data_IF_121351525257
#
_entry.id   IF_121351525257
#
_cell.length_a   1.000
_cell.length_b   1.000
_cell.length_c   1.000
_cell.angle_alpha   90.00
_cell.angle_beta   90.00
_cell.angle_gamma   90.00
#
_symmetry.space_group_name_H-M   'P 1'
#
loop_
_entity.id
_entity.type
_entity.pdbx_description
1 polymer ?
#
# COMPACT_ATOMS: atom_id res chain seq x y z
N UNK A 1 -9.93 28.46 10.14
CA UNK A 1 -8.96 27.60 10.50
C UNK A 1 -8.46 26.78 9.44
N UNK A 2 -6.82 26.10 9.45
CA UNK A 2 -6.25 25.00 8.79
C UNK A 2 -6.88 23.81 9.15
N UNK A 3 -7.02 23.23 8.09
CA UNK A 3 -7.27 21.52 8.77
C UNK A 3 -6.04 20.60 8.84
N UNK A 4 -5.36 20.70 10.30
CA UNK A 4 -4.21 19.69 9.96
C UNK A 4 -4.45 18.40 10.87
N UNK A 5 -3.42 17.57 9.88
CA UNK A 5 -3.61 16.14 10.53
C UNK A 5 -2.64 15.99 11.03
N UNK A 6 -2.69 15.62 12.47
CA UNK A 6 -1.42 15.73 13.23
C UNK A 6 -1.23 13.82 13.86
N UNK A 7 -0.20 13.30 13.60
CA UNK A 7 0.50 12.08 14.41
C UNK A 7 1.28 11.81 15.05
N UNK A 8 1.60 12.98 16.14
CA UNK A 8 2.40 12.63 17.37
C UNK A 8 1.83 11.79 18.01
N UNK A 9 2.92 11.01 18.78
CA UNK A 9 2.56 9.68 19.45
C UNK A 9 1.74 8.72 18.68
N UNK A 10 1.67 8.74 17.34
CA UNK A 10 1.01 7.37 16.77
C UNK A 10 2.47 6.92 15.89
N UNK A 11 2.20 5.55 16.00
CA UNK A 11 3.29 4.65 15.35
C UNK A 11 2.58 4.22 14.44
N UNK A 12 3.06 4.29 13.28
CA UNK A 12 2.75 3.70 11.45
C UNK A 12 3.74 2.87 11.21
N UNK A 13 3.23 1.59 10.71
CA UNK A 13 4.36 0.51 9.86
C UNK A 13 3.85 0.56 8.80
N UNK A 14 4.36 1.31 7.80
CA UNK A 14 4.66 0.88 6.16
C UNK A 14 5.11 -0.44 5.68
N UNK A 15 4.72 -1.19 5.20
CA UNK A 15 5.84 -2.44 4.64
C UNK A 15 5.84 -2.37 2.94
N UNK A 16 7.37 -2.88 2.85
CA UNK A 16 7.76 -2.44 1.43
C UNK A 16 8.45 -1.60 1.05
N UNK A 17 8.58 -0.26 2.62
CA UNK A 17 9.20 0.78 2.49
C UNK A 17 10.24 1.27 2.37
N UNK A 18 10.79 0.83 1.78
CA UNK A 18 12.60 1.15 1.71
C UNK A 18 12.88 1.91 0.67
N UNK A 19 11.85 1.79 -0.64
CA UNK A 19 11.96 2.38 -1.94
C UNK A 19 10.12 2.90 -2.49
N UNK A 20 9.85 3.60 -3.41
CA UNK A 20 9.07 3.50 -4.40
C UNK A 20 7.34 4.01 -3.79
N UNK A 21 6.54 3.75 -3.34
CA UNK A 21 5.62 3.85 -3.36
C UNK A 21 5.53 4.04 -1.76
N UNK A 22 5.67 2.79 -1.40
CA UNK A 22 6.01 2.49 0.23
C UNK A 22 6.81 3.94 0.83
N UNK A 23 8.03 4.19 0.63
CA UNK A 23 8.53 4.96 0.84
C UNK A 23 8.24 6.62 0.68
N UNK A 24 7.46 6.74 -0.47
CA UNK A 24 6.36 8.16 -0.35
C UNK A 24 5.96 8.07 0.52
N UNK A 25 5.09 6.88 0.67
CA UNK A 25 3.72 6.94 2.02
C UNK A 25 4.79 7.25 3.26
N UNK A 26 5.76 6.52 4.01
CA UNK A 26 6.31 6.54 4.81
C UNK A 26 6.81 8.17 5.08
N UNK A 27 7.13 8.29 4.47
CA UNK A 27 7.47 10.21 4.31
C UNK A 27 6.47 10.87 4.73
N UNK A 28 5.38 10.95 4.14
CA UNK A 28 3.93 11.56 4.55
C UNK A 28 3.44 11.36 5.97
N UNK A 29 3.62 10.40 6.41
CA UNK A 29 3.79 9.77 8.14
C UNK A 29 4.48 10.70 8.61
N UNK A 30 5.81 10.70 8.26
CA UNK A 30 6.92 11.04 9.10
C UNK A 30 6.89 12.67 8.74
N UNK A 31 6.69 13.25 8.01
CA UNK A 31 6.09 15.10 7.86
C UNK A 31 4.46 15.12 8.34
N UNK A 32 3.55 14.41 9.05
CA UNK A 32 2.70 14.47 9.67
C UNK A 32 3.39 14.46 10.84
N UNK A 33 4.19 13.99 11.54
CA UNK A 33 4.48 13.62 13.02
C UNK A 33 4.87 12.44 13.64
N UNK A 34 3.75 11.08 12.76
CA UNK A 34 4.05 10.05 13.26
C UNK A 34 5.74 9.46 13.37
N UNK A 35 5.33 8.54 14.53
CA UNK A 35 6.59 7.04 14.62
C UNK A 35 6.83 6.53 13.76
N UNK A 36 7.57 6.60 12.42
CA UNK A 36 7.55 5.70 11.29
C UNK A 36 8.21 4.43 11.52
N UNK A 37 7.36 3.16 10.85
CA UNK A 37 8.74 1.89 11.53
C UNK A 37 8.10 1.34 9.73
N UNK A 38 9.29 0.72 9.32
CA UNK A 38 9.59 0.02 7.96
C UNK A 38 9.66 -1.17 7.81
N UNK A 39 9.43 -2.12 7.16
CA UNK A 39 9.52 -3.27 6.82
C UNK A 39 10.51 -3.41 5.46
N UNK A 40 11.13 -4.38 4.95
CA UNK A 40 11.91 -4.95 3.80
C UNK A 40 12.62 -6.04 4.16
N UNK A 41 12.86 -6.66 3.02
CA UNK A 41 14.14 -7.90 3.71
C UNK A 41 15.52 -7.24 3.58
N UNK A 42 15.78 -6.04 3.28
CA UNK A 42 17.35 -5.89 3.51
C UNK A 42 16.97 -3.76 3.55
N UNK A 43 17.75 -3.59 4.34
CA UNK A 43 17.70 -2.05 4.94
C UNK A 43 17.90 -0.97 3.16
N UNK A 44 17.78 0.10 2.70
CA UNK A 44 18.10 0.94 2.20
C UNK A 44 19.51 1.62 2.79
N UNK A 45 20.27 2.30 2.19
CA UNK A 45 21.08 2.51 3.11
C UNK A 45 21.04 4.22 2.75
N UNK A 46 20.07 4.75 2.10
CA UNK A 46 19.99 6.40 2.42
C UNK A 46 18.37 6.31 3.32
N UNK A 47 18.18 5.38 3.83
CA UNK A 47 17.19 5.53 5.00
C UNK A 47 16.87 6.15 5.99
N UNK A 48 15.93 7.43 6.37
CA UNK A 48 15.98 8.53 7.27
C UNK A 48 16.18 7.90 8.84
N UNK A 49 17.18 8.72 9.32
CA UNK A 49 17.85 7.72 10.70
C UNK A 49 16.72 7.54 12.14
N UNK A 50 15.82 8.46 11.77
CA UNK A 50 14.98 8.37 12.61
C UNK A 50 13.82 7.53 12.22
N UNK A 51 13.63 6.77 11.52
CA UNK A 51 13.01 5.33 10.74
C UNK A 51 13.35 4.08 11.44
N UNK A 52 12.52 3.00 12.05
CA UNK A 52 12.43 2.15 12.36
C UNK A 52 12.91 1.20 11.65
N UNK A 53 13.65 0.52 11.25
CA UNK A 53 13.55 -0.86 10.38
C UNK A 53 13.49 -1.99 10.91
N UNK A 54 12.52 -2.89 10.22
CA UNK A 54 12.52 -4.64 10.77
C UNK A 54 12.53 -4.84 9.67
N UNK A 55 13.84 -6.32 9.39
CA UNK A 55 13.85 -7.06 8.11
C UNK A 55 13.20 -8.31 8.15
N UNK A 56 11.81 -8.53 7.08
CA UNK A 56 11.04 -9.54 6.75
C UNK A 56 10.74 -10.08 5.40
N UNK A 57 10.64 -11.16 5.22
CA UNK A 57 10.11 -11.46 3.69
C UNK A 57 8.48 -12.14 4.33
N UNK A 58 7.71 -11.02 4.13
CA UNK A 58 6.84 -10.97 4.17
C UNK A 58 5.45 -12.51 3.58
N UNK A 59 6.09 -12.98 2.44
CA UNK A 59 5.83 -14.43 1.71
C UNK A 59 5.60 -15.24 2.87
N UNK A 60 6.39 -15.61 4.26
CA UNK A 60 6.31 -16.18 5.38
C UNK A 60 5.17 -15.29 6.34
N UNK A 61 4.42 -16.48 6.75
CA UNK A 61 3.21 -16.20 7.90
C UNK A 61 3.75 -15.80 8.93
N UNK A 62 4.31 -16.74 8.96
CA UNK A 62 5.15 -16.48 11.00
C UNK A 62 6.12 -15.30 10.85
N UNK A 63 7.19 -15.11 9.55
CA UNK A 63 7.89 -13.73 9.68
C UNK A 63 6.66 -12.71 9.29
N UNK A 64 5.51 -12.71 9.14
CA UNK A 64 4.89 -11.60 9.07
C UNK A 64 4.03 -10.78 10.35
N UNK A 65 3.83 -12.42 11.35
CA UNK A 65 3.36 -12.17 12.39
C UNK A 65 3.80 -11.99 13.50
N UNK A 66 5.41 -12.37 13.63
CA UNK A 66 6.71 -12.03 14.38
C UNK A 66 6.85 -10.73 13.87
N UNK A 67 6.77 -10.05 12.76
CA UNK A 67 7.08 -8.62 12.42
C UNK A 67 6.11 -7.40 13.20
N UNK A 68 4.81 -7.98 13.01
CA UNK A 68 3.80 -6.80 13.91
C UNK A 68 3.99 -6.81 15.33
N UNK A 69 4.48 -8.43 16.08
CA UNK A 69 4.88 -8.14 16.91
C UNK A 69 5.79 -7.40 17.98
N UNK A 70 6.87 -7.42 17.03
CA UNK A 70 8.43 -6.86 17.36
C UNK A 70 7.92 -5.58 17.25
N UNK A 71 6.66 -4.75 16.26
CA UNK A 71 6.82 -3.45 16.17
C UNK A 71 5.67 -2.97 17.80
N UNK A 72 4.97 -3.76 17.82
CA UNK A 72 4.09 -3.60 19.14
C UNK A 72 4.81 -3.56 20.10
N UNK A 73 5.82 -4.70 20.44
CA UNK A 73 6.87 -4.66 21.23
C UNK A 73 7.75 -3.35 21.38
N UNK A 74 8.30 -3.23 20.81
CA UNK A 74 9.77 -1.80 20.07
C UNK A 74 8.86 -0.38 20.91
N UNK A 75 7.25 -0.55 20.95
CA UNK A 75 6.78 0.76 20.99
C UNK A 75 5.46 0.69 21.83
N UNK A 76 4.96 -0.05 22.05
CA UNK A 76 4.01 0.09 22.79
C UNK A 76 2.52 -0.35 22.60
N UNK A 77 2.79 0.28 21.21
CA UNK A 77 1.22 0.39 20.08
C UNK A 77 1.73 0.04 18.12
N UNK A 78 0.14 0.02 17.76
CA UNK A 78 0.66 0.22 16.79
C UNK A 78 -0.89 0.97 16.07
N UNK A 79 -0.89 2.21 15.19
CA UNK A 79 -2.05 2.94 15.03
C UNK A 79 -2.47 2.88 13.55
N UNK A 80 -1.09 2.72 12.87
CA UNK A 80 -1.64 2.61 11.28
C UNK A 80 -1.06 1.54 10.67
N UNK A 81 -1.42 0.27 9.83
CA UNK A 81 -0.63 -0.60 9.24
C UNK A 81 -1.02 0.05 8.10
N UNK A 82 -0.07 0.20 6.15
CA UNK A 82 0.13 0.42 5.26
C UNK A 82 0.58 -0.84 4.63
N UNK A 83 -0.36 -2.21 4.13
CA UNK A 83 0.18 -3.09 3.54
C UNK A 83 0.58 -2.17 1.94
N UNK A 84 1.75 -1.86 1.89
CA UNK A 84 2.35 -1.49 0.53
C UNK A 84 3.21 -3.03 0.18
N UNK A 85 4.12 -3.64 0.71
CA UNK A 85 4.68 -4.39 0.09
C UNK A 85 3.92 -5.29 -0.86
N UNK A 86 4.84 -5.69 -2.27
CA UNK A 86 4.12 -6.20 -3.59
C UNK A 86 5.01 -5.52 -4.92
N UNK A 87 3.87 -6.02 -6.09
CA UNK A 87 4.68 -5.48 -7.20
C UNK A 87 4.30 -7.12 -8.25
N UNK A 88 4.84 -6.53 -9.45
CA UNK A 88 4.99 -7.98 -10.71
C UNK A 88 5.80 -7.46 -11.48
N UNK A 89 6.60 -8.07 -11.98
CA UNK A 89 7.09 -8.23 -13.53
C UNK A 89 6.22 -8.53 -14.09
N UNK A 90 6.23 -8.03 -15.66
CA UNK A 90 5.87 -8.53 -16.53
C UNK A 90 5.51 -9.89 -16.85
N UNK A 91 4.47 -10.48 -16.93
CA UNK A 91 4.35 -12.12 -17.17
C UNK A 91 3.28 -12.34 -17.87
N UNK A 92 3.41 -13.44 -18.61
CA UNK A 92 2.86 -13.46 -19.58
C UNK A 92 1.90 -14.58 -19.03
N UNK A 93 0.85 -14.66 -19.11
CA UNK A 93 -0.36 -15.50 -18.50
C UNK A 93 -0.31 -16.95 -19.09
N UNK A 94 -0.28 -17.34 -20.30
CA UNK A 94 0.28 -18.54 -20.70
C UNK A 94 0.89 -19.18 -20.45
N UNK A 95 2.69 -18.69 -20.44
CA UNK A 95 3.81 -18.95 -19.88
C UNK A 95 3.82 -19.29 -18.40
N UNK A 96 3.45 -18.39 -17.69
CA UNK A 96 3.43 -18.20 -16.29
C UNK A 96 3.93 -19.24 -15.27
N UNK A 97 4.97 -20.11 -15.01
CA UNK A 97 5.20 -21.20 -14.33
C UNK A 97 4.33 -21.11 -12.71
N UNK A 98 3.69 -22.26 -12.28
CA UNK A 98 3.11 -22.25 -11.01
C UNK A 98 3.76 -21.55 -10.27
N UNK A 99 5.15 -21.58 -9.99
CA UNK A 99 5.67 -21.22 -9.19
C UNK A 99 5.75 -19.34 -9.06
N UNK A 100 5.56 -19.03 -10.15
CA UNK A 100 5.70 -17.44 -10.19
C UNK A 100 4.27 -16.93 -9.83
N UNK A 101 3.51 -17.70 -10.23
CA UNK A 101 1.96 -17.42 -9.65
C UNK A 101 1.77 -17.65 -8.19
N UNK A 102 2.24 -18.79 -7.75
CA UNK A 102 2.36 -18.26 -6.16
C UNK A 102 2.45 -17.71 -5.46
N UNK A 103 4.01 -17.31 -6.00
CA UNK A 103 4.80 -15.76 -5.09
C UNK A 103 4.31 -14.77 -5.00
N UNK A 104 3.21 -14.53 -6.65
CA UNK A 104 2.74 -13.22 -6.65
C UNK A 104 1.93 -13.33 -5.83
N UNK A 105 0.80 -13.99 -5.57
CA UNK A 105 -0.63 -14.24 -4.36
C UNK A 105 0.03 -14.12 -2.97
N UNK A 106 1.17 -14.94 -3.03
CA UNK A 106 2.24 -14.86 -1.30
C UNK A 106 2.01 -13.43 -1.07
N UNK A 107 2.91 -12.72 -2.44
CA UNK A 107 3.35 -11.31 -1.81
C UNK A 107 2.38 -10.51 -1.73
N UNK A 108 1.47 -10.34 -2.90
CA UNK A 108 0.19 -8.95 -2.91
C UNK A 108 -1.05 -9.36 -2.51
N UNK A 109 -1.38 -10.74 -1.65
CA UNK A 109 -2.59 -11.19 -1.39
C UNK A 109 -2.32 -11.35 0.03
N UNK A 110 -1.70 -12.54 0.04
CA UNK A 110 -1.54 -12.72 1.56
C UNK A 110 -0.47 -12.45 2.70
N UNK A 111 0.34 -11.71 2.14
CA UNK A 111 1.12 -11.06 3.22
C UNK A 111 0.58 -10.10 3.64
N UNK A 112 -0.63 -8.83 3.18
CA UNK A 112 -1.18 -8.06 3.41
C UNK A 112 -2.66 -8.80 4.43
N UNK A 113 -2.79 -10.28 4.03
CA UNK A 113 -3.72 -10.78 5.50
C UNK A 113 -3.15 -11.25 6.42
N UNK A 114 -2.32 -11.65 6.71
CA UNK A 114 -1.55 -12.17 7.62
C UNK A 114 -1.52 -10.58 8.20
N UNK A 115 -0.28 -9.58 8.04
CA UNK A 115 0.00 -8.41 8.87
C UNK A 115 -0.99 -7.83 9.12
N UNK A 116 -2.43 -7.75 8.32
CA UNK A 116 -3.48 -7.38 9.17
C UNK A 116 -4.42 -8.14 10.21
N UNK A 117 -3.86 -9.24 9.86
CA UNK A 117 -4.66 -10.05 11.17
C UNK A 117 -3.95 -9.87 12.66
N UNK A 118 -2.75 -9.93 12.62
CA UNK A 118 -1.64 -9.60 13.79
C UNK A 118 -2.43 -8.31 13.88
N UNK A 119 -1.92 -7.48 13.16
CA UNK A 119 -2.47 -5.83 13.02
C UNK A 119 -3.69 -5.52 14.13
N UNK A 120 -4.86 -6.30 13.19
CA UNK A 120 -6.00 -5.99 14.13
C UNK A 120 -6.18 -7.09 15.59
N UNK A 121 -5.51 -7.89 15.89
CA UNK A 121 -5.34 -8.84 17.22
C UNK A 121 -4.48 -8.08 17.92
N UNK A 122 -3.45 -6.87 17.84
CA UNK A 122 -3.27 -5.80 18.70
C UNK A 122 -4.29 -4.64 18.88
N UNK A 123 -4.60 -3.95 17.59
CA UNK A 123 -5.22 -3.07 17.59
C UNK A 123 -6.35 -2.91 18.20
N UNK A 124 -7.32 -4.48 18.59
CA UNK A 124 -8.67 -4.91 19.09
C UNK A 124 -8.52 -4.06 20.87
N UNK A 125 -7.23 -4.71 21.04
CA UNK A 125 -6.68 -4.49 22.69
C UNK A 125 -6.93 -2.92 22.87
N UNK A 126 -6.08 -2.26 21.96
CA UNK A 126 -5.93 -0.68 22.04
C UNK A 126 -7.48 -0.19 22.47
N UNK A 127 -6.99 0.72 23.11
CA UNK A 127 -8.20 2.20 23.54
C UNK A 127 -8.48 2.36 22.09
N UNK A 128 -7.78 3.35 21.42
CA UNK A 128 -8.10 3.56 20.46
C UNK A 128 -8.19 3.04 18.91
N UNK A 129 -8.47 2.03 19.08
CA UNK A 129 -8.57 1.03 18.28
C UNK A 129 -7.50 1.24 17.17
N UNK A 130 -7.36 1.00 15.62
CA UNK A 130 -6.70 1.24 14.91
C UNK A 130 -6.97 1.04 13.25
N UNK A 131 -5.91 1.62 12.48
CA UNK A 131 -6.63 1.62 11.17
C UNK A 131 -5.54 1.13 10.12
N UNK A 132 -6.06 0.10 8.82
CA UNK A 132 -5.30 -0.91 8.00
C UNK A 132 -5.38 -0.01 6.58
N UNK A 133 -5.00 0.01 5.71
CA UNK A 133 -4.67 0.80 4.89
C UNK A 133 -4.02 -0.25 3.76
N UNK A 134 -4.68 -1.10 2.64
CA UNK A 134 -3.91 -1.71 2.09
C UNK A 134 -4.14 -1.04 0.14
N UNK A 135 -2.64 -1.17 0.12
CA UNK A 135 -2.28 -0.75 -1.22
C UNK A 135 -2.85 -1.91 -2.73
N UNK A 136 -3.83 -1.24 -3.08
CA UNK A 136 -4.32 -1.78 -3.86
C UNK A 136 -3.83 -1.36 -5.73
N UNK A 137 -4.34 -1.89 -6.79
CA UNK A 137 -3.82 -1.39 -8.24
C UNK A 137 -5.73 -1.48 -8.85
N UNK A 138 -5.38 -0.33 -9.94
CA UNK A 138 -5.98 -0.27 -11.16
C UNK A 138 -6.34 -2.15 -11.52
N UNK A 139 -4.90 -2.64 -11.93
CA UNK A 139 -5.73 -3.28 -11.69
C UNK A 139 -6.48 -4.67 -11.48
N UNK A 140 -6.78 -4.29 -10.31
CA UNK A 140 -8.21 -5.40 -9.82
C UNK A 140 -9.13 -4.97 -10.04
N UNK A 141 -9.73 -3.47 -10.59
CA UNK A 141 -10.93 -3.68 -11.23
C UNK A 141 -10.55 -3.00 -12.66
N UNK A 142 -9.62 -3.50 -13.42
CA UNK A 142 -9.60 -2.99 -15.37
C UNK A 142 -8.71 -4.71 -15.66
N UNK A 143 -9.00 -5.04 -16.65
CA UNK A 143 -8.11 -5.73 -17.38
C UNK A 143 -6.45 -5.26 -17.58
N UNK A 144 -4.96 -5.67 -17.45
CA UNK A 144 -3.98 -5.34 -17.35
C UNK A 144 -3.32 -6.37 -17.86
N UNK A 145 -2.82 -6.58 -19.39
CA UNK A 145 -2.54 -7.75 -19.44
C UNK A 145 -0.71 -8.10 -19.23
N UNK A 146 -0.08 -9.01 -19.06
CA UNK A 146 0.72 -9.28 -18.26
C UNK A 146 1.04 -9.37 -16.97
N UNK A 147 -0.11 -8.75 -16.19
CA UNK A 147 -0.38 -8.72 -15.05
C UNK A 147 -1.37 -9.55 -14.25
N UNK A 148 -2.13 -10.91 -15.15
CA UNK A 148 -3.21 -11.30 -14.91
C UNK A 148 -3.00 -11.77 -12.87
N UNK A 149 -2.24 -12.48 -12.70
CA UNK A 149 -2.21 -12.98 -11.63
C UNK A 149 -1.77 -12.12 -9.94
N UNK A 150 -1.53 -11.00 -10.74
CA UNK A 150 -1.06 -9.89 -9.70
C UNK A 150 -2.90 -9.29 -9.62
N UNK A 151 -3.50 -8.85 -10.80
CA UNK A 151 -4.76 -8.23 -11.12
C UNK A 151 -5.57 -9.13 -9.80
N UNK A 152 -5.41 -10.19 -10.25
CA UNK A 152 -6.58 -11.11 -9.31
C UNK A 152 -5.83 -11.02 -7.79
N UNK A 153 -4.68 -11.03 -7.37
CA UNK A 153 -4.35 -10.83 -5.73
C UNK A 153 -4.67 -9.49 -5.45
N UNK A 154 -4.75 -8.58 -6.11
CA UNK A 154 -5.38 -7.03 -5.96
C UNK A 154 -6.86 -7.23 -5.76
N UNK A 155 -7.66 -7.98 -6.53
CA UNK A 155 -9.18 -7.73 -6.86
C UNK A 155 -9.39 -8.56 -5.44
N UNK A 156 -8.73 -9.36 -5.05
CA UNK A 156 -9.13 -10.29 -3.99
C UNK A 156 -8.68 -9.41 -2.74
N UNK A 157 -7.96 -8.91 -2.62
CA UNK A 157 -7.06 -7.84 -1.35
C UNK A 157 -8.52 -6.63 -1.45
N UNK A 158 -8.69 -6.15 -2.91
CA UNK A 158 -9.78 -5.37 -2.31
C UNK A 158 -11.22 -6.46 -1.58
N UNK A 159 -11.58 -7.22 -2.06
CA UNK A 159 -12.70 -7.55 -1.53
C UNK A 159 -12.48 -8.73 -0.10
N UNK A 160 -11.37 -8.62 0.18
CA UNK A 160 -10.78 -9.05 1.99
C UNK A 160 -10.56 -7.50 2.38
N UNK A 161 -10.22 -6.56 2.09
CA UNK A 161 -10.76 -5.30 2.79
C UNK A 161 -12.13 -5.18 3.10
N UNK A 162 -13.29 -5.32 2.24
CA UNK A 162 -14.71 -4.93 2.58
C UNK A 162 -15.07 -5.86 3.59
N UNK A 163 -14.72 -6.59 3.52
CA UNK A 163 -15.34 -7.57 4.43
C UNK A 163 -14.34 -8.14 5.78
N UNK A 164 -13.37 -7.85 5.91
CA UNK A 164 -12.87 -7.80 7.32
C UNK A 164 -12.96 -6.04 7.93
N UNK A 165 -13.52 -5.61 7.34
CA UNK A 165 -13.57 -3.89 7.80
C UNK A 165 -15.32 -3.97 8.24
N UNK A 166 -16.16 -4.84 8.09
CA UNK A 166 -17.41 -5.70 8.90
C UNK A 166 -16.96 -6.22 10.06
N UNK A 167 -15.94 -7.13 9.72
CA UNK A 167 -15.82 -8.06 11.37
C UNK A 167 -15.06 -7.44 12.15
N UNK A 168 -14.35 -6.54 11.88
CA UNK A 168 -13.28 -5.74 12.40
C UNK A 168 -13.79 -4.22 13.43
N UNK A 169 -14.93 -3.94 12.89
CA UNK A 169 -15.70 -2.60 13.28
C UNK A 169 -15.99 -2.60 14.57
N UNK A 170 -16.36 -2.02 15.88
CA UNK A 170 -16.21 -0.64 15.56
C UNK A 170 -14.58 -0.17 15.34
N UNK A 171 -13.76 -0.79 16.10
CA UNK A 171 -12.26 -0.80 16.66
C UNK A 171 -11.42 -0.58 15.18
N UNK A 172 -11.47 -1.52 14.54
CA UNK A 172 -10.43 -1.16 13.38
C UNK A 172 -10.79 -1.11 12.32
N UNK A 173 -10.80 0.33 11.80
CA UNK A 173 -11.21 0.17 10.00
C UNK A 173 -10.10 0.06 9.03
N UNK A 174 -11.03 -0.67 7.96
CA UNK A 174 -9.82 -1.23 6.97
C UNK A 174 -10.37 -0.52 5.67
N UNK A 175 -9.47 -0.26 4.87
CA UNK A 175 -9.62 1.09 3.90
C UNK A 175 -8.45 0.46 2.56
N UNK A 176 -9.34 0.36 1.19
CA UNK A 176 -7.99 -0.15 0.05
C UNK A 176 -7.65 1.41 -0.51
N UNK A 177 -6.82 1.54 -1.48
CA UNK A 177 -6.34 2.02 -2.18
C UNK A 177 -6.08 1.50 -3.61
N UNK A 178 -6.38 1.64 -4.62
CA UNK A 178 -6.16 0.92 -6.17
C UNK A 178 -5.55 2.20 -6.66
N UNK A 179 -4.40 2.33 -6.71
CA UNK A 179 -3.35 3.22 -7.22
C UNK A 179 -3.57 2.91 -8.45
N UNK A 180 -3.57 4.00 -9.43
CA UNK A 180 -2.51 4.11 -11.02
C UNK A 180 -1.13 3.91 -11.00
N UNK A 181 -0.91 4.13 -12.36
CA UNK A 181 0.23 4.83 -12.97
C UNK A 181 0.97 5.53 -11.79
N UNK A 182 2.24 4.92 -11.39
CA UNK A 182 2.98 6.01 -10.12
C UNK A 182 4.32 6.34 -10.81
N UNK A 183 4.96 7.48 -11.00
CA UNK A 183 6.56 7.32 -10.64
C UNK A 183 7.23 7.39 -9.86
N UNK A 184 7.84 6.67 -9.79
CA UNK A 184 8.87 6.16 -9.01
C UNK A 184 10.60 6.18 -9.46
N UNK A 185 11.11 5.81 -8.91
CA UNK A 185 12.63 5.77 -9.50
C UNK A 185 13.16 4.48 -10.33
N UNK A 186 11.57 3.67 -10.01
CA UNK A 186 12.08 2.01 -11.21
C UNK A 186 10.88 1.97 -12.30
N UNK A 187 10.27 3.90 -12.65
CA UNK A 187 9.06 3.89 -13.53
C UNK A 187 10.09 3.93 -15.24
N UNK A 188 11.19 3.95 -15.32
CA UNK A 188 12.30 3.42 -16.41
C UNK A 188 12.24 2.12 -16.72
N UNK A 189 12.17 1.36 -16.13
CA UNK A 189 11.86 -0.25 -16.06
C UNK A 189 10.34 -0.66 -16.92
N UNK A 190 9.68 0.22 -16.32
CA UNK A 190 8.26 0.04 -17.39
C UNK A 190 8.00 1.07 -19.06
N UNK A 191 8.31 2.03 -18.66
CA UNK A 191 8.01 2.99 -19.43
C UNK A 191 9.06 3.68 -20.31
N UNK A 192 10.38 3.15 -20.23
CA UNK A 192 11.79 3.94 -21.06
C UNK A 192 11.74 5.09 -20.19
N UNK A 193 12.53 6.00 -21.26
CA UNK A 193 12.82 7.03 -21.01
C UNK A 193 12.04 8.14 -20.21
N UNK A 194 12.53 8.99 -19.96
CA UNK A 194 11.76 10.35 -19.77
C UNK A 194 10.74 10.41 -20.68
N UNK A 195 10.84 10.81 -22.18
CA UNK A 195 10.19 10.75 -23.07
C UNK A 195 9.13 9.92 -22.67
N UNK A 196 9.14 8.35 -23.08
CA UNK A 196 7.95 7.24 -22.75
C UNK A 196 7.28 7.65 -21.42
N UNK A 197 7.93 8.02 -20.17
CA UNK A 197 7.33 8.22 -18.76
C UNK A 197 6.54 9.20 -18.85
N UNK A 198 6.41 10.46 -19.95
CA UNK A 198 5.67 11.53 -20.34
C UNK A 198 4.83 11.25 -21.26
N UNK A 199 4.53 10.31 -22.30
CA UNK A 199 3.88 9.68 -23.01
C UNK A 199 3.01 8.90 -22.46
N UNK A 200 3.42 8.18 -21.62
CA UNK A 200 2.67 7.50 -21.23
C UNK A 200 1.27 8.53 -20.08
N UNK A 201 2.09 9.08 -18.84
CA UNK A 201 1.68 10.21 -18.51
C UNK A 201 0.50 10.85 -19.30
N UNK A 202 0.77 11.26 -20.46
CA UNK A 202 -0.45 11.84 -20.91
C UNK A 202 -1.73 10.86 -21.45
N UNK A 203 -1.67 9.88 -21.45
CA UNK A 203 -2.96 8.96 -21.12
C UNK A 203 -3.99 8.82 -19.78
N UNK A 204 -2.90 10.12 -18.95
CA UNK A 204 -4.19 9.82 -17.46
C UNK A 204 -4.34 11.26 -17.96
N UNK A 205 -5.89 11.78 -17.37
CA UNK A 205 -6.80 12.45 -17.75
C UNK A 205 -6.04 13.96 -16.67
N UNK A 206 -5.49 13.42 -15.49
CA UNK A 206 -4.65 14.71 -14.96
C UNK A 206 -3.66 14.76 -15.67
N UNK A 207 -2.97 14.13 -16.71
CA UNK A 207 -2.01 14.45 -17.66
C UNK A 207 -0.48 14.08 -17.29
N UNK A 208 -0.49 13.47 -16.22
CA UNK A 208 0.91 13.10 -15.47
C UNK A 208 0.88 11.38 -14.76
N UNK A 209 2.39 11.32 -14.49
CA UNK A 209 2.20 9.93 -13.48
C UNK A 209 1.69 10.84 -12.12
N UNK A 210 1.30 10.22 -11.21
CA UNK A 210 0.99 10.34 -9.54
C UNK A 210 2.25 10.05 -9.20
N UNK A 211 2.55 10.95 -7.93
CA UNK A 211 3.90 11.04 -7.24
C UNK A 211 3.72 10.05 -5.90
N UNK A 212 4.84 9.25 -5.57
CA UNK A 212 4.56 8.55 -4.34
C UNK A 212 3.88 8.60 -3.37
N UNK A 213 4.14 10.51 -2.81
CA UNK A 213 3.62 11.07 -2.18
C UNK A 213 2.24 10.91 -1.92
N UNK A 214 1.85 11.41 -2.87
CA UNK A 214 0.27 11.84 -3.35
C UNK A 214 -0.34 10.71 -2.81
N UNK A 215 -0.01 8.98 -3.12
CA UNK A 215 -1.11 8.09 -2.40
C UNK A 215 -0.41 8.06 -1.41
N UNK A 216 0.90 8.83 -0.47
CA UNK A 216 0.63 8.96 0.38
C UNK A 216 -0.36 9.95 1.57
N UNK A 217 -1.03 11.21 0.74
CA UNK A 217 -1.64 11.98 1.52
C UNK A 217 -2.97 11.06 1.92
N UNK A 218 -3.40 10.16 0.39
CA UNK A 218 -4.30 9.69 0.98
C UNK A 218 -4.06 8.64 1.99
N UNK A 219 -3.22 7.71 2.37
CA UNK A 219 -2.67 7.21 3.42
C UNK A 219 -3.00 7.80 5.00
N UNK A 220 -2.47 9.59 4.78
CA UNK A 220 -2.36 10.13 5.77
C UNK A 220 -4.36 10.82 6.57
N UNK A 221 -4.90 10.43 5.29
CA UNK A 221 -6.28 11.38 5.25
C UNK A 221 -6.62 9.67 5.99
N UNK A 222 -6.92 8.30 5.51
CA UNK A 222 -7.19 7.19 5.88
C UNK A 222 -7.61 6.70 7.46
N UNK A 223 -5.55 6.79 7.49
CA UNK A 223 -5.65 6.60 9.35
C UNK A 223 -5.37 7.22 9.88
N UNK A 224 -5.92 8.71 9.51
CA UNK A 224 -6.68 9.94 10.58
C UNK A 224 -7.80 9.43 11.16
N UNK A 225 -8.43 10.36 12.11
CA UNK A 225 -9.71 10.86 12.86
C UNK A 225 -10.84 11.56 11.96
N UNK A 226 -9.94 12.00 10.46
CA UNK A 226 -11.14 12.70 9.50
C UNK A 226 -11.52 11.50 8.74
N UNK A 227 -11.01 10.33 8.63
CA UNK A 227 -11.98 9.32 8.23
C UNK A 227 -12.53 8.03 9.34
N UNK A 228 -13.32 8.87 10.53
CA UNK A 228 -13.58 8.06 11.44
C UNK A 228 -14.62 7.04 10.55
N UNK A 229 -15.42 7.99 9.66
CA UNK A 229 -16.83 7.28 9.21
C UNK A 229 -16.35 6.54 7.84
N UNK A 230 -15.33 6.34 7.71
CA UNK A 230 -14.62 5.57 6.12
C UNK A 230 -13.91 4.47 6.78
N UNK A 231 -14.38 3.27 6.53
CA UNK A 231 -13.91 1.73 6.12
C UNK A 231 -14.88 0.92 5.42
N UNK A 232 -13.98 -0.41 5.00
CA UNK A 232 -14.73 -1.07 3.73
C UNK A 232 -14.83 -0.41 2.17
N UNK A 233 -13.84 0.78 2.45
CA UNK A 233 -13.68 2.00 0.99
C UNK A 233 -12.99 1.52 0.63
N UNK A 234 -12.90 1.31 -1.19
CA UNK A 234 -11.80 1.06 -2.18
C UNK A 234 -11.63 2.89 -2.57
N UNK A 235 -10.73 3.42 -2.45
CA UNK A 235 -10.35 5.04 -3.13
C UNK A 235 -9.63 4.48 -4.21
N UNK A 236 -10.03 5.09 -5.63
CA UNK A 236 -9.35 5.26 -6.62
C UNK A 236 -8.59 6.23 -6.77
N UNK A 237 -7.15 6.16 -6.88
CA UNK A 237 -6.35 7.24 -7.07
C UNK A 237 -5.22 6.96 -7.97
N UNK A 238 -6.08 7.21 -9.09
CA UNK A 238 -5.49 7.19 -10.47
C UNK A 238 -6.00 8.00 -11.52
N UNK A 239 -6.05 9.33 -11.31
CA UNK A 239 -5.58 10.69 -12.15
C UNK A 239 -7.04 10.91 -12.75
N UNK A 240 -8.12 9.72 -13.11
CA UNK A 240 -9.06 10.06 -14.04
C UNK A 240 -9.09 8.62 -14.04
N UNK A 241 -7.94 7.94 -14.56
CA UNK A 241 -8.19 6.15 -15.29
C UNK A 241 -7.24 6.82 -16.75
N UNK A 242 -7.71 6.20 -17.21
CA UNK A 242 -7.24 6.16 -18.91
C UNK A 242 -8.37 6.53 -19.46
N UNK A 243 -7.98 7.94 -20.51
CA UNK A 243 -8.72 8.00 -21.37
C UNK A 243 -9.40 6.99 -22.56
N UNK A 244 -10.80 6.37 -22.80
CA UNK A 244 -10.95 6.11 -23.90
C UNK A 244 -10.23 6.34 -24.86
N UNK A 245 -10.46 4.80 -25.79
CA UNK A 245 -9.15 5.01 -27.15
C UNK A 245 -10.18 5.79 -28.40
N UNK A 246 -11.53 6.56 -28.49
CA UNK A 246 -12.13 6.54 -29.25
C UNK A 246 -11.69 8.84 -28.74
N UNK A 247 -11.07 9.18 -28.07
CA UNK A 247 -11.43 10.56 -28.16
C UNK A 247 -9.69 10.38 -28.70
N UNK A 248 -8.64 9.51 -28.74
CA UNK A 248 -7.81 9.87 -29.99
C UNK A 248 -7.42 9.38 -31.23
N UNK A 249 -8.93 9.32 -31.30
CA UNK A 249 -9.44 8.76 -33.08
C UNK A 249 -9.45 10.20 -33.85
#
# INVERSE_FOLDING_TARGET
MAVTIDYSGKVVLVTGATKGVGRGIAQRFADAGATVVVCARKPADDLPADWQFFAADLRDGEAAFALIDSVVAANGRLDVLVNNAGGSPPVDTSTASPRITERLVQLNLLAAIYCSQQANHHMQQQATGGAIINISSVCAVRPSPTTAAYGAAKAGLNNYTATSALEWAPKVRVNSISAGMIRTEQAHLFYGDEAGIAAVGATVPLGRLALPTEIGDICVYLGSPMASYVTGANVLAHGGGESPAFLSA
#
